data_IF_611940219445
#
_entry.id   IF_611940219445
#
_cell.length_a   1.000
_cell.length_b   1.000
_cell.length_c   1.000
_cell.angle_alpha   90.00
_cell.angle_beta   90.00
_cell.angle_gamma   90.00
#
_symmetry.space_group_name_H-M   'P 1'
#
loop_
_entity.id
_entity.type
_entity.pdbx_description
1 polymer ?
#
# COMPACT_ATOMS: atom_id res chain seq x y z
N UNK A 1 17.13 3.57 5.21
CA UNK A 1 16.75 4.98 5.87
C UNK A 1 16.97 5.21 6.95
N UNK A 2 17.09 6.40 7.40
CA UNK A 2 17.74 6.61 8.81
C UNK A 2 16.51 6.98 9.69
N UNK A 3 16.59 6.76 11.02
CA UNK A 3 15.36 6.27 12.05
C UNK A 3 14.99 7.88 12.02
N UNK A 4 14.98 8.70 11.66
CA UNK A 4 14.39 10.06 11.50
C UNK A 4 13.25 10.10 10.82
N UNK A 5 13.55 9.73 9.60
CA UNK A 5 12.00 9.60 8.87
C UNK A 5 11.13 8.72 9.01
N UNK A 6 11.28 7.45 10.06
CA UNK A 6 10.48 6.73 10.40
C UNK A 6 9.56 7.42 11.74
N UNK A 7 10.54 8.09 12.38
CA UNK A 7 9.87 8.82 13.32
C UNK A 7 9.20 10.41 12.65
N UNK A 8 9.17 10.53 11.91
CA UNK A 8 8.16 11.64 11.11
C UNK A 8 6.96 10.77 10.43
N UNK A 9 6.73 9.91 10.31
CA UNK A 9 5.48 8.68 9.82
C UNK A 9 4.93 8.80 11.14
N UNK A 10 6.04 8.28 12.05
CA UNK A 10 4.87 8.16 13.36
C UNK A 10 4.03 9.36 13.78
N UNK A 11 4.76 10.42 13.76
CA UNK A 11 4.70 11.96 14.06
C UNK A 11 3.45 12.24 13.26
N UNK A 12 3.30 11.57 12.01
CA UNK A 12 1.38 11.90 11.27
C UNK A 12 0.66 11.12 11.78
N UNK A 13 0.69 10.85 12.70
CA UNK A 13 -0.66 9.55 13.76
C UNK A 13 -1.16 8.57 13.00
N UNK A 14 -2.33 7.99 13.49
CA UNK A 14 -2.95 6.81 12.03
C UNK A 14 -2.23 5.30 12.69
N UNK A 15 -2.85 4.39 12.77
CA UNK A 15 -2.19 3.08 12.78
C UNK A 15 -1.29 2.93 11.47
N UNK A 16 -0.35 3.79 10.93
CA UNK A 16 0.52 3.73 9.64
C UNK A 16 1.31 2.82 10.02
N UNK A 17 0.94 1.63 8.80
CA UNK A 17 2.12 0.54 8.17
C UNK A 17 2.80 1.35 7.05
N UNK A 18 3.87 0.74 7.51
CA UNK A 18 5.25 0.61 6.96
C UNK A 18 5.18 -0.20 5.41
N UNK A 19 4.75 0.19 3.97
CA UNK A 19 4.64 -0.75 2.91
C UNK A 19 6.23 -0.78 2.06
N UNK A 20 6.99 -1.50 1.98
CA UNK A 20 8.32 -2.32 1.32
C UNK A 20 7.67 -2.89 0.61
N UNK A 21 8.66 -2.93 -0.67
CA UNK A 21 8.56 -3.55 -1.64
C UNK A 21 10.29 -4.26 -1.54
N UNK A 22 10.22 -5.64 -2.07
CA UNK A 22 11.25 -6.64 -1.54
C UNK A 22 12.11 -6.38 -2.94
N UNK A 23 13.04 -5.89 -3.38
CA UNK A 23 14.20 -6.08 -4.41
C UNK A 23 14.73 -7.32 -3.92
N UNK A 24 14.97 -8.19 -5.62
CA UNK A 24 15.77 -9.12 -5.38
C UNK A 24 16.97 -8.37 -6.47
N UNK A 25 17.94 -8.27 -5.79
CA UNK A 25 19.61 -8.02 -6.74
C UNK A 25 20.60 -9.08 -6.43
N UNK A 26 20.93 -9.93 -7.35
CA UNK A 26 21.54 -10.79 -7.90
C UNK A 26 22.78 -10.83 -8.87
N UNK A 27 23.51 -11.18 -8.22
CA UNK A 27 25.01 -10.30 -9.64
C UNK A 27 25.25 -11.95 -10.36
N UNK A 28 25.27 -11.54 -11.85
CA UNK A 28 25.79 -12.45 -12.86
C UNK A 28 26.68 -13.89 -12.32
N UNK A 29 26.39 -14.86 -11.94
CA UNK A 29 27.16 -16.00 -12.08
C UNK A 29 26.39 -17.04 -11.32
N UNK A 30 26.76 -18.58 -11.43
CA UNK A 30 25.70 -19.54 -11.24
C UNK A 30 26.35 -19.73 -9.37
N UNK A 31 26.12 -19.03 -8.56
CA UNK A 31 25.63 -18.77 -7.30
C UNK A 31 24.69 -17.92 -6.73
N UNK A 32 23.58 -18.23 -5.91
CA UNK A 32 22.35 -17.30 -5.65
C UNK A 32 23.50 -16.31 -4.55
N UNK A 33 23.48 -14.93 -5.25
CA UNK A 33 24.42 -14.35 -4.21
C UNK A 33 23.19 -13.12 -3.58
N UNK A 34 22.63 -13.42 -2.54
CA UNK A 34 21.64 -11.97 -1.94
C UNK A 34 22.34 -11.13 -1.03
N UNK A 35 22.23 -9.85 -1.48
CA UNK A 35 22.38 -8.33 -0.87
C UNK A 35 21.47 -8.14 0.33
N UNK A 36 21.27 -8.27 1.41
CA UNK A 36 20.80 -7.71 2.64
C UNK A 36 22.28 -6.90 3.52
N UNK A 37 23.07 -6.13 2.86
CA UNK A 37 23.54 -5.20 3.71
C UNK A 37 23.27 -3.76 3.47
N UNK A 38 23.49 -3.00 4.22
CA UNK A 38 23.51 -1.68 4.40
C UNK A 38 21.85 -0.79 4.14
N UNK A 39 21.68 -0.38 2.71
CA UNK A 39 20.29 0.40 2.57
C UNK A 39 19.38 -1.01 2.39
N UNK A 40 20.02 -1.84 1.45
CA UNK A 40 19.46 -3.03 1.80
C UNK A 40 19.00 -4.03 2.75
N UNK A 41 19.91 -3.46 3.86
CA UNK A 41 19.13 -4.40 4.90
C UNK A 41 17.72 -4.76 5.59
N UNK A 42 16.84 -5.46 5.19
CA UNK A 42 15.49 -5.34 4.99
C UNK A 42 15.28 -5.84 6.53
N UNK A 43 15.73 -6.45 7.33
CA UNK A 43 15.57 -7.13 8.66
C UNK A 43 15.52 -6.07 9.56
N UNK A 44 16.89 -4.97 9.38
CA UNK A 44 17.06 -4.00 10.04
C UNK A 44 16.03 -2.92 10.51
N UNK A 45 15.36 -2.72 8.91
CA UNK A 45 14.64 -1.92 8.56
C UNK A 45 13.16 -1.86 9.16
N UNK A 46 12.54 -3.10 9.24
CA UNK A 46 11.43 -3.75 9.89
C UNK A 46 11.43 -3.49 11.15
N UNK A 47 12.92 -4.09 11.87
CA UNK A 47 12.96 -4.51 13.31
C UNK A 47 12.92 -2.41 13.95
N UNK A 48 13.34 -1.54 12.65
CA UNK A 48 13.31 -0.50 13.27
C UNK A 48 11.96 0.51 12.86
N UNK A 49 11.01 -0.18 12.16
CA UNK A 49 9.48 0.48 12.28
C UNK A 49 8.62 -0.58 13.65
N UNK A 50 9.00 -1.63 14.23
CA UNK A 50 8.58 -2.33 14.92
C UNK A 50 9.21 -1.59 16.58
N UNK A 51 10.74 -0.96 16.80
CA UNK A 51 11.02 -0.65 17.66
C UNK A 51 10.26 0.75 17.80
N UNK A 52 9.35 1.56 16.66
CA UNK A 52 9.04 2.91 16.78
C UNK A 52 7.60 2.48 17.22
N UNK A 53 6.90 1.16 17.09
CA UNK A 53 5.66 0.79 17.19
C UNK A 53 4.58 0.72 15.66
N UNK A 54 5.40 0.90 15.12
CA UNK A 54 4.64 0.65 14.23
C UNK A 54 4.24 -0.61 13.10
N UNK A 55 3.51 -1.10 12.68
CA UNK A 55 2.89 -2.09 11.88
C UNK A 55 4.11 -2.08 10.09
N UNK A 56 3.79 -3.17 9.52
CA UNK A 56 4.39 -3.57 8.15
C UNK A 56 3.21 -4.10 7.54
N UNK A 57 3.26 -3.34 6.12
CA UNK A 57 2.92 -4.16 5.05
C UNK A 57 3.85 -4.59 3.94
N UNK A 58 4.04 -5.89 3.74
CA UNK A 58 5.56 -6.60 3.06
C UNK A 58 5.10 -6.82 1.57
N UNK A 59 5.68 -5.96 0.90
CA UNK A 59 5.05 -6.49 -0.58
C UNK A 59 6.12 -6.81 -1.44
N UNK A 60 6.10 -8.39 -1.31
CA UNK A 60 7.01 -9.39 -1.82
C UNK A 60 7.54 -9.24 -2.95
N UNK A 61 6.37 -9.54 -3.95
CA UNK A 61 6.47 -9.26 -5.28
C UNK A 61 6.37 -10.96 -5.76
N UNK A 62 7.59 -11.12 -7.09
CA UNK A 62 8.76 -10.34 -7.41
C UNK A 62 8.56 -9.54 -8.35
N UNK A 63 7.42 -9.48 -8.93
CA UNK A 63 7.39 -8.19 -9.32
C UNK A 63 6.97 -7.09 -8.71
N UNK A 64 7.45 -5.63 -8.88
CA UNK A 64 6.75 -5.03 -7.59
C UNK A 64 6.46 -3.73 -8.67
N UNK A 65 6.82 -3.77 -9.84
CA UNK A 65 6.33 -2.30 -10.51
C UNK A 65 7.56 -0.95 -10.54
N UNK A 66 7.02 -0.45 -9.44
CA UNK A 66 7.70 0.72 -8.21
C UNK A 66 8.30 1.62 -9.22
N UNK A 67 8.17 1.65 -9.90
CA UNK A 67 9.10 2.78 -11.17
C UNK A 67 10.80 2.41 -11.08
N UNK A 68 10.74 0.86 -10.86
CA UNK A 68 11.88 0.38 -10.36
C UNK A 68 12.89 -0.58 -11.50
N UNK A 69 14.18 -0.16 -11.78
CA UNK A 69 14.77 -1.02 -12.68
C UNK A 69 14.20 -2.91 -12.99
N UNK A 70 13.51 -2.88 -14.24
CA UNK A 70 13.16 -4.21 -14.56
C UNK A 70 11.51 -4.39 -13.78
N UNK A 71 11.47 -3.44 -12.75
CA UNK A 71 10.32 -4.33 -12.13
C UNK A 71 10.58 -4.71 -11.09
N UNK A 72 11.70 -4.96 -10.68
CA UNK A 72 12.39 -5.55 -9.07
C UNK A 72 13.26 -6.94 -9.97
N UNK A 73 12.56 -7.60 -10.82
CA UNK A 73 12.91 -8.92 -11.34
C UNK A 73 14.08 -8.35 -11.89
N UNK A 74 15.43 -9.59 -11.09
CA UNK A 74 16.64 -10.09 -12.00
C UNK A 74 17.09 -9.87 -13.45
N UNK A 75 17.84 -9.09 -13.98
CA UNK A 75 18.06 -9.03 -15.56
C UNK A 75 18.61 -10.65 -15.75
N UNK A 76 19.68 -11.17 -14.78
CA UNK A 76 20.28 -12.83 -15.91
C UNK A 76 18.97 -13.36 -15.49
N UNK A 77 17.38 -13.18 -14.92
CA UNK A 77 16.61 -14.28 -15.22
C UNK A 77 15.99 -14.63 -16.58
N UNK A 78 16.71 -13.13 -16.84
CA UNK A 78 15.69 -13.74 -18.40
C UNK A 78 16.59 -14.27 -19.25
N UNK A 79 17.88 -14.79 -19.22
CA UNK A 79 18.46 -15.91 -19.71
C UNK A 79 18.18 -17.21 -19.17
N UNK A 80 17.83 -17.40 -18.09
CA UNK A 80 17.09 -18.56 -17.63
C UNK A 80 16.32 -19.39 -18.79
N UNK A 81 17.37 -20.73 -19.28
CA UNK A 81 16.52 -21.48 -20.60
C UNK A 81 14.83 -21.74 -20.49
N UNK A 82 14.44 -21.29 -21.38
CA UNK A 82 12.71 -21.80 -21.48
C UNK A 82 11.63 -20.97 -20.20
N UNK A 83 12.50 -19.81 -20.26
CA UNK A 83 11.87 -18.62 -19.04
C UNK A 83 10.97 -17.40 -20.04
N UNK A 84 9.68 -17.59 -19.09
CA UNK A 84 8.54 -16.54 -19.17
C UNK A 84 8.01 -15.66 -18.34
N UNK A 85 8.25 -14.47 -17.99
CA UNK A 85 7.66 -13.85 -16.83
C UNK A 85 6.31 -13.98 -16.46
N UNK A 86 6.06 -13.74 -15.24
CA UNK A 86 4.64 -13.36 -15.12
C UNK A 86 3.88 -14.05 -15.54
N UNK A 87 3.88 -15.30 -16.16
CA UNK A 87 2.88 -16.25 -16.68
C UNK A 87 3.04 -17.94 -16.24
N UNK A 88 2.28 -18.79 -16.53
CA UNK A 88 2.26 -20.11 -16.18
C UNK A 88 3.54 -20.80 -16.47
N UNK A 89 4.72 -20.65 -15.98
CA UNK A 89 5.94 -20.87 -16.73
C UNK A 89 6.81 -21.70 -15.47
N UNK A 90 7.03 -22.77 -15.48
CA UNK A 90 8.04 -23.40 -14.61
C UNK A 90 8.82 -23.04 -14.01
N UNK A 91 10.41 -22.48 -14.92
CA UNK A 91 11.35 -21.80 -14.83
C UNK A 91 10.95 -20.35 -13.90
N UNK A 92 10.14 -19.62 -13.65
CA UNK A 92 9.81 -18.14 -13.54
C UNK A 92 8.94 -19.10 -12.13
N UNK A 93 7.95 -19.38 -11.91
CA UNK A 93 7.42 -20.16 -11.11
C UNK A 93 8.94 -20.84 -10.02
N UNK A 94 9.64 -21.48 -10.41
CA UNK A 94 10.48 -21.82 -9.25
C UNK A 94 11.43 -20.88 -9.04
N UNK A 95 11.62 -19.62 -9.56
CA UNK A 95 12.58 -18.65 -9.29
C UNK A 95 11.69 -17.75 -8.31
N UNK A 96 10.43 -17.71 -8.79
CA UNK A 96 9.95 -16.60 -8.25
C UNK A 96 9.48 -17.37 -6.35
N UNK A 97 8.70 -18.79 -6.68
CA UNK A 97 8.95 -19.82 -5.24
C UNK A 97 9.71 -19.34 -4.46
N UNK A 98 11.27 -19.72 -4.97
CA UNK A 98 12.56 -19.74 -3.86
C UNK A 98 13.09 -18.56 -3.54
N UNK A 99 12.52 -17.33 -4.03
CA UNK A 99 12.38 -16.04 -3.48
C UNK A 99 11.68 -15.81 -2.38
N UNK A 100 10.29 -15.80 -2.88
CA UNK A 100 9.41 -15.93 -1.78
C UNK A 100 9.42 -16.44 -0.82
N UNK A 101 9.69 -17.82 -0.53
CA UNK A 101 10.40 -18.96 0.14
C UNK A 101 11.20 -18.18 1.21
N UNK A 102 12.20 -17.81 0.69
CA UNK A 102 13.85 -16.84 1.38
C UNK A 102 13.03 -16.00 2.13
N UNK A 103 12.50 -15.08 1.38
CA UNK A 103 11.66 -13.51 2.40
C UNK A 103 11.02 -13.94 3.37
N UNK A 104 10.02 -14.71 3.49
CA UNK A 104 9.07 -15.21 4.06
C UNK A 104 9.85 -16.40 5.31
N UNK A 105 10.92 -17.09 5.01
CA UNK A 105 11.88 -17.77 6.03
C UNK A 105 12.53 -16.73 6.78
N UNK A 106 13.75 -15.43 6.39
CA UNK A 106 14.05 -14.29 6.86
C UNK A 106 13.20 -13.71 8.02
N UNK A 107 11.86 -13.73 7.36
CA UNK A 107 11.18 -13.02 8.43
C UNK A 107 10.70 -13.84 9.51
N UNK A 108 10.17 -14.74 8.92
CA UNK A 108 10.21 -16.14 10.57
C UNK A 108 11.27 -16.18 10.96
N UNK A 109 12.51 -15.73 10.92
CA UNK A 109 13.49 -16.67 11.66
C UNK A 109 13.63 -15.35 12.34
N UNK A 110 13.52 -14.40 12.59
CA UNK A 110 13.66 -12.92 12.84
C UNK A 110 12.26 -12.66 14.06
N UNK A 111 11.12 -13.54 13.96
CA UNK A 111 9.45 -13.47 14.29
C UNK A 111 9.29 -12.41 14.08
N UNK A 112 9.49 -11.78 12.41
CA UNK A 112 8.18 -10.35 12.39
C UNK A 112 7.58 -10.34 12.02
N UNK A 113 6.62 -11.55 11.71
CA UNK A 113 5.14 -11.29 11.40
C UNK A 113 4.36 -11.39 13.02
N UNK A 114 3.20 -10.88 12.79
CA UNK A 114 2.44 -10.50 14.38
C UNK A 114 2.05 -11.89 14.61
N UNK A 115 1.92 -12.83 13.86
CA UNK A 115 1.89 -14.39 14.61
C UNK A 115 2.65 -14.73 15.23
N UNK A 116 3.71 -13.85 15.64
CA UNK A 116 4.99 -14.00 15.93
C UNK A 116 5.40 -13.42 17.17
N UNK A 117 4.68 -12.07 17.17
CA UNK A 117 4.81 -10.65 18.19
C UNK A 117 5.55 -10.04 17.19
N UNK A 118 5.82 -9.88 15.99
CA UNK A 118 6.51 -8.89 14.98
C UNK A 118 5.69 -7.66 14.83
N UNK A 119 6.24 -7.19 13.56
CA UNK A 119 5.01 -5.71 12.99
C UNK A 119 4.68 -6.36 11.61
N UNK A 120 4.59 -7.40 11.03
CA UNK A 120 4.39 -7.53 10.04
C UNK A 120 3.10 -8.21 9.89
N UNK A 121 1.74 -7.09 9.06
CA UNK A 121 0.52 -7.03 9.56
C UNK A 121 -0.50 -8.12 8.14
N UNK A 122 0.44 -7.68 7.06
CA UNK A 122 0.23 -7.84 5.46
C UNK A 122 1.19 -8.31 4.86
N UNK A 123 0.74 -9.17 3.74
CA UNK A 123 2.01 -9.35 2.46
C UNK A 123 1.45 -9.79 1.44
N UNK A 124 2.15 -8.68 0.75
CA UNK A 124 1.57 -9.00 -1.02
C UNK A 124 2.36 -10.02 -1.74
N UNK A 125 1.77 -10.63 -2.95
CA UNK A 125 2.23 -11.31 -4.00
C UNK A 125 2.00 -10.88 -5.33
N UNK A 126 2.53 -10.62 -6.09
CA UNK A 126 2.78 -10.32 -7.21
C UNK A 126 2.60 -8.78 -7.48
N UNK A 127 2.02 -8.15 -7.94
CA UNK A 127 1.82 -6.27 -7.91
C UNK A 127 1.06 -6.22 -9.55
N UNK A 128 -0.67 -5.54 -9.31
CA UNK A 128 -1.17 -5.30 -10.20
C UNK A 128 -1.09 -6.43 -11.66
N UNK A 129 -1.74 -7.47 -11.44
CA UNK A 129 -1.52 -8.67 -12.51
C UNK A 129 -2.67 -8.70 -13.20
N UNK A 130 -3.64 -8.36 -12.59
CA UNK A 130 -5.21 -8.62 -13.09
C UNK A 130 -5.51 -8.30 -14.36
N UNK A 131 -4.80 -7.02 -15.06
CA UNK A 131 -4.65 -6.98 -16.33
C UNK A 131 -3.92 -7.87 -17.62
N UNK A 132 -2.95 -8.13 -16.98
CA UNK A 132 -1.70 -9.31 -17.48
C UNK A 132 -2.59 -10.58 -17.68
N UNK A 133 -3.37 -10.96 -16.38
CA UNK A 133 -3.82 -12.06 -16.41
C UNK A 133 -4.73 -12.37 -17.45
N UNK A 134 -6.00 -11.44 -17.88
CA UNK A 134 -6.61 -11.28 -18.67
C UNK A 134 -6.05 -11.57 -20.40
N UNK A 135 -4.81 -10.51 -20.16
CA UNK A 135 -4.28 -10.51 -21.82
C UNK A 135 -4.09 -12.01 -22.08
N UNK A 136 -3.03 -12.50 -21.04
CA UNK A 136 -2.36 -14.47 -21.38
C UNK A 136 -3.75 -15.12 -21.01
N UNK A 137 -5.08 -15.15 -20.71
CA UNK A 137 -6.30 -15.78 -20.82
C UNK A 137 -5.85 -16.77 -19.74
N UNK A 138 -6.15 -18.36 -20.17
CA UNK A 138 -6.10 -19.70 -19.35
C UNK A 138 -4.53 -19.38 -18.70
N UNK A 139 -2.93 -18.91 -18.91
CA UNK A 139 -1.89 -19.18 -19.01
C UNK A 139 -1.93 -18.41 -17.36
N UNK A 140 -2.43 -17.01 -17.67
CA UNK A 140 -2.42 -16.09 -17.37
C UNK A 140 -3.06 -16.55 -15.45
N UNK A 141 -4.26 -17.08 -15.66
CA UNK A 141 -5.45 -17.27 -14.55
C UNK A 141 -4.52 -18.36 -14.21
N UNK A 142 -4.22 -19.70 -14.64
CA UNK A 142 -3.16 -20.36 -13.79
C UNK A 142 -2.62 -20.11 -13.00
N UNK A 143 -1.30 -18.94 -13.48
CA UNK A 143 0.26 -18.54 -12.72
C UNK A 143 -0.87 -17.68 -11.35
N UNK A 144 -1.64 -16.67 -11.66
CA UNK A 144 -2.45 -16.47 -10.64
C UNK A 144 -3.05 -17.11 -9.50
N UNK A 145 -3.58 -17.89 -9.72
CA UNK A 145 -3.89 -19.08 -9.01
C UNK A 145 -2.95 -19.99 -8.26
N UNK A 146 -2.31 -20.11 -9.11
CA UNK A 146 -0.81 -20.87 -8.07
C UNK A 146 0.16 -19.84 -7.59
N UNK A 147 0.58 -18.47 -8.11
CA UNK A 147 1.25 -17.35 -7.38
C UNK A 147 0.36 -17.41 -5.68
N UNK A 148 -1.11 -17.25 -5.39
CA UNK A 148 -1.84 -16.94 -4.28
C UNK A 148 -1.57 -18.51 -3.73
N UNK A 149 -1.88 -19.83 -4.28
CA UNK A 149 -1.62 -20.43 -2.97
C UNK A 149 -0.16 -20.85 -3.05
N UNK A 150 0.95 -20.61 -3.56
CA UNK A 150 2.47 -20.74 -3.13
C UNK A 150 2.53 -19.87 -2.13
N UNK A 151 1.96 -18.43 -2.24
CA UNK A 151 1.95 -16.96 -1.30
C UNK A 151 1.26 -17.87 0.20
N UNK A 152 0.09 -18.36 -0.23
CA UNK A 152 -0.68 -18.55 1.15
C UNK A 152 0.03 -19.98 1.97
N UNK A 153 0.33 -20.80 1.31
CA UNK A 153 1.12 -21.99 2.01
C UNK A 153 2.76 -21.99 2.58
N UNK A 154 2.90 -20.73 2.65
CA UNK A 154 4.19 -20.51 3.06
C UNK A 154 3.68 -20.10 4.55
N UNK A 155 2.57 -20.24 5.26
CA UNK A 155 2.07 -19.87 6.47
C UNK A 155 2.57 -18.81 7.27
N UNK A 156 2.75 -17.37 6.60
CA UNK A 156 3.17 -16.67 7.59
C UNK A 156 2.23 -16.21 8.22
N UNK A 157 0.89 -16.60 8.84
CA UNK A 157 0.15 -16.32 10.09
C UNK A 157 -0.78 -15.03 10.15
N UNK A 158 -0.81 -14.47 8.64
CA UNK A 158 -0.89 -13.11 8.40
C UNK A 158 -1.95 -12.73 7.41
N UNK A 159 -2.48 -12.14 7.02
CA UNK A 159 -3.67 -11.70 5.47
C UNK A 159 -1.97 -11.80 4.58
N UNK A 160 -2.64 -12.71 3.10
CA UNK A 160 -2.13 -12.05 2.22
C UNK A 160 -3.21 -11.05 0.89
N UNK A 161 -2.23 -10.32 0.45
CA UNK A 161 -3.21 -8.97 -0.71
C UNK A 161 -2.46 -9.18 -1.64
N UNK A 162 -3.48 -8.98 -3.19
CA UNK A 162 -3.08 -8.69 -4.06
C UNK A 162 -3.91 -7.30 -4.46
N UNK A 163 -2.85 -6.51 -5.12
CA UNK A 163 -3.55 -5.09 -5.43
C UNK A 163 -3.81 -5.34 -7.35
N UNK A 164 -5.08 -4.31 -7.73
CA UNK A 164 -5.52 -4.83 -8.54
C UNK A 164 -5.57 -6.44 -9.38
N UNK A 165 -6.51 -7.01 -8.30
CA UNK A 165 -6.64 -8.34 -9.05
C UNK A 165 -8.40 -8.52 -8.71
N UNK A 166 -9.01 -8.14 -9.28
CA UNK A 166 -10.51 -8.90 -8.85
C UNK A 166 -10.89 -10.06 -8.63
N UNK A 167 -10.15 -11.05 -9.61
CA UNK A 167 -10.14 -12.41 -9.26
C UNK A 167 -9.38 -13.38 -8.50
N UNK A 168 -8.58 -12.42 -7.49
CA UNK A 168 -7.62 -13.13 -6.34
C UNK A 168 -8.29 -14.44 -5.76
N UNK A 169 -8.09 -15.50 -5.73
CA UNK A 169 -8.66 -16.22 -4.80
C UNK A 169 -8.79 -16.55 -3.23
N UNK A 170 -9.28 -17.20 -2.45
CA UNK A 170 -9.41 -16.92 -1.23
C UNK A 170 -7.99 -17.81 -0.80
N UNK A 171 -7.70 -17.48 0.64
CA UNK A 171 -8.04 -15.96 1.45
C UNK A 171 -7.32 -15.00 1.36
N UNK A 172 -6.89 -15.00 -0.18
CA UNK A 172 -6.49 -13.65 -0.67
C UNK A 172 -7.32 -12.11 -0.28
N UNK A 173 -6.79 -11.17 0.24
CA UNK A 173 -7.26 -10.03 -0.56
C UNK A 173 -7.08 -9.14 -1.07
N UNK A 174 -8.37 -8.97 -2.39
CA UNK A 174 -7.91 -8.24 -3.69
C UNK A 174 -8.09 -6.59 -2.73
N UNK A 175 -7.06 -5.26 -3.26
CA UNK A 175 -6.97 -4.23 -2.87
C UNK A 175 -6.64 -3.16 -4.52
N UNK A 176 -7.46 -2.11 -3.99
CA UNK A 176 -7.13 -0.93 -4.76
C UNK A 176 -6.08 -0.48 -4.95
N UNK A 177 -5.83 0.25 -6.10
CA UNK A 177 -4.77 1.57 -6.27
C UNK A 177 -4.96 2.27 -7.58
N UNK A 178 -4.83 3.53 -7.07
CA UNK A 178 -5.75 4.59 -7.75
C UNK A 178 -5.31 6.37 -6.93
N UNK A 179 -6.02 7.55 -7.51
CA UNK A 179 -5.96 8.11 -7.06
C UNK A 179 -7.01 8.49 -6.18
N UNK A 180 -8.09 7.77 -6.50
CA UNK A 180 -9.45 7.31 -5.62
C UNK A 180 -9.89 5.87 -5.85
N UNK A 181 -10.27 5.43 -4.63
CA UNK A 181 -11.13 4.32 -3.99
C UNK A 181 -11.97 3.73 -3.67
N UNK A 182 -12.53 4.87 -3.48
CA UNK A 182 -13.93 5.13 -2.86
C UNK A 182 -15.05 4.04 -3.63
N UNK A 183 -15.07 4.11 -4.90
CA UNK A 183 -16.35 2.92 -5.67
C UNK A 183 -15.76 1.76 -5.77
N UNK A 184 -13.90 0.73 -5.25
CA UNK A 184 -13.65 -0.59 -4.77
C UNK A 184 -14.54 -0.94 -3.75
N UNK A 185 -15.15 -2.44 -4.50
CA UNK A 185 -15.12 -3.39 -3.01
C UNK A 185 -14.37 -4.32 -3.42
N UNK A 186 -14.42 -4.97 -2.43
CA UNK A 186 -13.40 -6.48 -2.42
C UNK A 186 -14.43 -7.56 -3.14
N UNK A 187 -14.03 -8.44 -4.01
CA UNK A 187 -14.46 -9.75 -4.63
C UNK A 187 -15.29 -10.55 -4.13
N UNK A 188 -15.39 -10.60 -2.17
CA UNK A 188 -16.06 -11.63 -1.38
C UNK A 188 -16.50 -10.31 -0.41
N UNK A 189 -17.93 -10.29 0.35
CA UNK A 189 -18.39 -9.68 1.13
C UNK A 189 -18.07 -9.86 2.65
N UNK A 190 -17.03 -10.68 2.99
CA UNK A 190 -15.93 -10.94 4.06
C UNK A 190 -15.03 -10.34 4.03
N UNK A 191 -14.23 -10.04 3.13
CA UNK A 191 -12.99 -9.30 2.59
C UNK A 191 -13.18 -7.94 3.05
N UNK A 192 -12.59 -7.04 3.93
CA UNK A 192 -12.05 -5.59 3.93
C UNK A 192 -12.31 -4.99 2.74
N UNK A 193 -12.35 -3.71 2.77
CA UNK A 193 -11.86 -3.11 1.75
C UNK A 193 -10.48 -2.04 1.80
N UNK A 194 -9.37 -2.68 0.93
CA UNK A 194 -8.28 -1.89 1.30
C UNK A 194 -7.66 -1.43 -0.43
N UNK A 195 -7.34 -0.01 0.45
CA UNK A 195 -6.23 0.83 -0.82
C UNK A 195 -4.78 1.05 -0.54
N UNK A 196 -4.28 -0.01 -1.36
CA UNK A 196 -2.93 -0.04 -0.55
C UNK A 196 -1.72 0.62 -1.80
N UNK A 197 -2.31 1.70 -2.62
CA UNK A 197 -1.51 2.61 -2.76
C UNK A 197 -2.23 3.78 -3.39
N UNK A 198 -2.65 4.85 -2.59
CA UNK A 198 -3.14 6.05 -2.77
C UNK A 198 -1.86 7.42 -3.21
N UNK A 199 -2.37 7.37 -4.13
CA UNK A 199 -1.07 8.08 -4.91
C UNK A 199 -1.00 9.71 -5.07
N UNK A 200 0.15 9.96 -4.14
CA UNK A 200 0.53 11.05 -3.29
C UNK A 200 0.68 12.18 -4.29
N UNK A 201 1.25 11.87 -5.43
CA UNK A 201 1.54 12.53 -6.25
C UNK A 201 1.85 11.74 -7.84
N UNK A 202 3.38 11.98 -8.30
CA UNK A 202 3.52 10.82 -9.84
C UNK A 202 4.71 11.08 -9.40
N UNK A 203 5.50 9.92 -10.23
CA UNK A 203 6.85 10.03 -9.85
C UNK A 203 7.18 11.31 -11.55
N UNK A 204 8.49 11.23 -11.46
CA UNK A 204 9.30 12.23 -12.64
C UNK A 204 10.21 11.49 -13.56
N UNK A 205 9.96 11.88 -15.01
CA UNK A 205 10.39 11.46 -15.88
C UNK A 205 11.37 12.37 -16.10
N UNK A 206 12.88 11.67 -17.39
CA UNK A 206 13.63 12.32 -17.90
C UNK A 206 13.06 13.70 -19.08
N UNK A 207 12.67 14.45 -19.43
CA UNK A 207 11.93 15.40 -19.66
C UNK A 207 10.49 15.16 -19.50
N UNK A 208 10.05 14.99 -18.34
CA UNK A 208 8.81 14.83 -18.04
C UNK A 208 8.99 16.27 -17.03
N UNK A 209 7.60 17.04 -16.63
CA UNK A 209 7.45 18.33 -15.33
C UNK A 209 7.76 17.32 -14.20
N UNK A 210 7.74 17.89 -13.16
CA UNK A 210 7.59 17.29 -11.85
C UNK A 210 5.95 17.55 -11.82
N UNK A 211 5.33 16.70 -11.12
CA UNK A 211 4.07 16.26 -10.91
C UNK A 211 3.76 16.26 -9.33
N UNK A 212 2.78 17.54 -9.06
CA UNK A 212 1.96 17.68 -7.78
C UNK A 212 0.61 17.28 -7.60
N UNK A 213 0.45 16.62 -6.30
CA UNK A 213 -1.35 16.49 -6.12
C UNK A 213 -1.37 17.30 -5.17
N UNK A 214 -2.49 18.63 -4.92
CA UNK A 214 -3.19 19.32 -3.97
C UNK A 214 -3.31 18.21 -2.85
N UNK A 215 -3.18 18.34 -1.55
CA UNK A 215 -3.93 17.89 -0.25
C UNK A 215 -4.85 17.97 0.18
N UNK A 216 -5.60 18.91 -0.62
CA UNK A 216 -7.00 19.45 -0.27
C UNK A 216 -7.87 17.72 -0.75
N UNK A 217 -7.41 17.61 -2.70
CA UNK A 217 -7.64 16.30 -3.07
C UNK A 217 -7.19 15.02 -2.37
N UNK A 218 -6.28 14.68 -2.08
CA UNK A 218 -5.79 13.47 -1.38
C UNK A 218 -6.44 13.16 -0.15
N UNK A 219 -6.65 14.64 1.18
CA UNK A 219 -7.56 14.40 2.12
C UNK A 219 -8.73 13.84 1.78
N UNK A 220 -9.51 14.31 0.59
CA UNK A 220 -11.13 14.17 0.15
C UNK A 220 -11.14 13.12 -0.16
N UNK A 221 -10.00 12.53 -1.10
CA UNK A 221 -9.97 11.19 -1.53
C UNK A 221 -10.12 10.06 -0.52
N UNK A 222 -8.73 10.23 0.60
CA UNK A 222 -8.79 9.32 1.71
C UNK A 222 -10.48 9.45 2.37
N UNK A 223 -10.70 10.41 2.62
CA UNK A 223 -12.11 10.16 3.64
C UNK A 223 -13.52 10.05 2.73
N UNK A 224 -13.37 10.53 1.31
CA UNK A 224 -14.07 9.45 0.60
C UNK A 224 -13.95 8.06 0.37
N UNK A 225 -13.17 7.26 1.04
CA UNK A 225 -12.81 5.77 1.04
C UNK A 225 -13.31 5.42 2.07
N UNK A 226 -13.25 6.21 3.12
CA UNK A 226 -13.08 5.76 4.90
C UNK A 226 -14.65 5.92 5.11
N UNK A 227 -15.28 6.99 4.43
CA UNK A 227 -16.76 7.53 5.11
C UNK A 227 -17.41 5.93 4.22
N UNK A 228 -17.01 5.43 3.09
CA UNK A 228 -17.70 4.24 2.45
C UNK A 228 -17.29 2.64 3.24
N UNK A 229 -16.57 2.58 4.32
CA UNK A 229 -16.27 1.34 4.91
C UNK A 229 -14.76 1.27 4.42
N UNK A 230 -14.78 2.03 4.26
CA UNK A 230 -12.67 1.82 3.53
C UNK A 230 -11.96 1.28 4.73
N UNK A 231 -11.26 0.54 5.35
CA UNK A 231 -10.23 0.32 6.71
C UNK A 231 -9.05 0.14 6.65
N UNK A 232 -8.29 0.11 4.92
CA UNK A 232 -7.04 0.31 4.77
C UNK A 232 -6.75 1.24 3.87
N UNK A 233 -5.67 2.41 4.18
CA UNK A 233 -5.41 3.18 2.96
C UNK A 233 -3.64 3.57 3.60
N UNK A 234 -3.16 3.16 2.26
CA UNK A 234 -1.57 3.30 1.76
C UNK A 234 -1.21 4.46 1.18
N UNK A 235 -0.14 5.63 2.03
CA UNK A 235 0.36 6.19 0.83
C UNK A 235 1.44 5.84 0.17
N UNK A 236 1.19 6.23 -0.83
CA UNK A 236 2.31 5.89 -2.01
C UNK A 236 2.70 7.25 -3.17
N UNK A 237 3.61 7.70 -2.80
CA UNK A 237 4.70 7.65 -1.37
C UNK A 237 4.24 8.57 -0.47
N UNK A 238 4.62 7.64 0.86
CA UNK A 238 4.51 8.68 1.79
C UNK A 238 5.80 9.42 1.96
N UNK A 239 6.90 8.65 1.15
CA UNK A 239 8.43 8.51 1.54
C UNK A 239 8.53 8.46 0.27
N UNK A 240 9.19 9.31 -0.74
CA UNK A 240 9.60 8.58 -2.03
C UNK A 240 11.22 8.06 -2.32
N UNK A 241 11.58 9.79 -2.14
CA UNK A 241 13.68 9.62 -1.61
C UNK A 241 14.13 9.52 -2.96
N UNK A 242 15.26 8.73 -3.33
CA UNK A 242 16.00 9.22 -4.53
C UNK A 242 16.44 7.45 -5.17
N UNK A 243 15.96 6.96 -6.18
CA UNK A 243 17.06 6.52 -7.00
C UNK A 243 18.31 6.14 -7.14
N UNK A 244 19.35 5.52 -6.10
CA UNK A 244 20.61 6.00 -6.02
C UNK A 244 21.27 5.12 -7.03
N UNK A 245 22.79 5.21 -7.34
CA UNK A 245 23.59 4.50 -8.26
C UNK A 245 22.77 4.23 -9.76
N UNK A 246 23.31 3.20 -10.30
CA UNK A 246 22.65 2.69 -11.56
C UNK A 246 21.79 1.41 -11.60
N UNK A 247 21.10 1.24 -10.30
CA UNK A 247 20.33 -0.33 -10.80
C UNK A 247 19.06 0.19 -9.67
N UNK A 248 18.71 1.33 -9.98
CA UNK A 248 17.71 1.95 -9.22
C UNK A 248 16.98 2.86 -10.52
N UNK A 249 15.96 2.90 -10.50
CA UNK A 249 14.65 3.66 -11.07
C UNK A 249 14.41 2.68 -12.58
N UNK A 250 13.26 2.66 -12.98
CA UNK A 250 12.69 2.52 -14.60
C UNK A 250 13.52 2.99 -15.63
N UNK A 251 12.97 2.36 -16.86
CA UNK A 251 13.05 3.29 -18.23
C UNK A 251 13.17 4.70 -17.86
N UNK A 252 13.90 5.57 -18.36
CA UNK A 252 13.53 7.15 -18.02
C UNK A 252 12.97 7.52 -16.90
N UNK A 253 12.62 7.23 -15.62
CA UNK A 253 12.60 7.50 -14.29
C UNK A 253 14.10 7.88 -13.65
N UNK A 254 13.75 9.56 -13.43
CA UNK A 254 14.37 10.39 -12.72
C UNK A 254 15.31 9.79 -11.38
N UNK A 255 16.71 10.15 -11.13
CA UNK A 255 17.04 10.20 -9.98
C UNK A 255 16.17 10.26 -8.51
N UNK A 256 15.27 11.36 -8.98
CA UNK A 256 14.70 12.19 -7.74
C UNK A 256 13.39 10.58 -7.93
N UNK A 257 12.98 10.29 -6.84
CA UNK A 257 11.83 10.00 -6.61
C UNK A 257 10.75 10.70 -5.70
N UNK A 258 10.75 11.97 -5.85
CA UNK A 258 9.85 12.72 -4.51
C UNK A 258 8.88 12.95 -4.61
N UNK A 259 8.14 12.07 -5.92
CA UNK A 259 6.43 12.02 -5.78
C UNK A 259 5.15 12.85 -5.59
N UNK A 260 6.22 14.07 -5.05
CA UNK A 260 5.21 15.31 -4.30
C UNK A 260 4.62 14.51 -2.81
N UNK A 261 5.53 13.74 -1.96
CA UNK A 261 4.94 12.81 -0.78
C UNK A 261 5.16 13.65 0.40
N UNK A 262 4.63 13.34 0.93
CA UNK A 262 4.10 14.16 2.91
C UNK A 262 5.70 14.45 3.35
N UNK A 263 6.65 13.57 3.04
CA UNK A 263 8.14 13.55 3.15
C UNK A 263 8.67 13.73 1.96
N UNK A 264 9.84 15.21 1.88
CA UNK A 264 10.30 15.26 0.74
C UNK A 264 11.56 14.15 0.43
N UNK A 265 11.91 14.10 -0.83
CA UNK A 265 13.14 13.45 -1.65
C UNK A 265 14.63 13.18 -0.40
N UNK A 266 14.80 14.49 0.21
CA UNK A 266 15.69 14.57 1.48
C UNK A 266 15.75 14.46 2.32
N UNK A 267 13.98 13.85 3.40
CA UNK A 267 13.82 13.63 3.99
C UNK A 267 12.70 14.99 5.21
N UNK A 268 12.97 16.09 4.37
CA UNK A 268 12.44 17.34 4.77
C UNK A 268 10.47 16.82 5.12
N UNK A 269 9.77 17.42 5.84
CA UNK A 269 8.68 17.71 6.01
C UNK A 269 7.66 18.80 5.06
N UNK A 270 6.87 18.00 3.91
CA UNK A 270 6.44 19.04 2.98
C UNK A 270 5.36 19.58 3.76
N UNK A 271 5.35 21.03 3.67
CA UNK A 271 3.77 21.47 3.66
C UNK A 271 3.37 22.49 3.21
N UNK A 272 2.02 22.26 2.89
CA UNK A 272 0.64 21.66 3.84
C UNK A 272 0.73 20.47 4.16
N UNK A 273 1.33 19.59 2.85
CA UNK A 273 0.59 18.11 2.88
C UNK A 273 1.13 17.38 4.28
N UNK A 274 1.93 17.62 4.63
CA UNK A 274 1.85 16.63 6.10
C UNK A 274 1.14 17.35 7.37
N UNK A 275 0.65 18.73 7.51
CA UNK A 275 0.11 18.37 8.66
C UNK A 275 -1.28 18.61 8.21
N UNK A 276 -1.77 18.61 6.95
CA UNK A 276 -3.12 18.47 6.71
C UNK A 276 -3.76 17.08 6.76
N UNK A 277 -2.75 15.84 6.33
CA UNK A 277 -2.79 13.97 6.24
C UNK A 277 -2.85 14.58 7.92
N UNK A 278 -1.75 14.30 8.43
CA UNK A 278 -2.02 14.91 9.91
C UNK A 278 -3.18 15.07 10.49
N UNK A 279 -3.69 15.78 10.20
CA UNK A 279 -5.04 16.31 10.91
C UNK A 279 -5.93 15.66 11.02
N UNK A 280 -6.17 15.21 9.08
CA UNK A 280 -7.52 14.23 9.20
C UNK A 280 -6.95 12.91 10.06
N UNK A 281 -5.78 12.11 9.75
CA UNK A 281 -5.45 10.96 10.65
C UNK A 281 -5.86 11.11 12.20
N UNK A 282 -5.40 12.23 12.91
CA UNK A 282 -6.04 12.24 14.29
C UNK A 282 -7.78 12.20 13.72
N UNK A 283 -8.17 13.43 13.33
CA UNK A 283 -9.85 13.01 13.38
C UNK A 283 -10.30 11.90 12.68
N UNK A 284 -9.86 11.34 12.18
CA UNK A 284 -10.16 9.43 11.66
C UNK A 284 -9.84 8.66 13.39
N UNK A 285 -8.84 8.76 13.82
CA UNK A 285 -8.84 8.33 15.00
C UNK A 285 -9.69 8.28 16.19
N UNK A 286 -9.80 9.84 16.57
CA UNK A 286 -11.36 10.15 17.42
C UNK A 286 -12.20 9.51 16.95
N UNK A 287 -12.70 9.09 15.77
CA UNK A 287 -14.21 8.65 15.18
C UNK A 287 -13.61 6.72 15.31
N UNK A 288 -12.92 6.62 15.48
CA UNK A 288 -12.10 5.34 15.33
C UNK A 288 -13.05 3.87 15.58
N UNK A 289 -13.75 3.96 16.85
CA UNK A 289 -14.36 3.40 17.34
C UNK A 289 -15.82 2.94 16.92
N UNK A 290 -16.35 4.48 16.47
CA UNK A 290 -17.77 4.18 15.52
C UNK A 290 -17.33 3.39 14.20
N UNK A 291 -15.99 3.63 13.68
CA UNK A 291 -16.02 3.36 12.40
C UNK A 291 -15.77 1.86 12.37
N UNK A 292 -15.31 0.83 13.55
CA UNK A 292 -15.05 -0.26 13.33
C UNK A 292 -16.60 -0.74 14.14
N UNK A 293 -16.98 -0.45 14.30
CA UNK A 293 -18.37 -1.14 15.09
C UNK A 293 -19.31 -0.80 14.33
N UNK A 294 -19.65 0.06 13.13
CA UNK A 294 -20.79 -0.36 12.23
C UNK A 294 -20.45 0.33 10.94
N UNK A 295 -21.48 -0.21 10.21
CA UNK A 295 -21.30 0.37 8.75
C UNK A 295 -22.30 1.59 8.46
N UNK A 296 -21.99 2.40 7.48
CA UNK A 296 -22.00 3.36 7.23
C UNK A 296 -23.74 3.41 7.02
N UNK A 297 -24.68 4.57 7.93
CA UNK A 297 -25.97 4.39 6.77
C UNK A 297 -25.52 5.95 5.89
N UNK A 298 -25.68 5.93 5.01
CA UNK A 298 -26.46 6.63 3.60
C UNK A 298 -27.62 7.33 3.87
N UNK A 299 -27.25 9.30 3.84
CA UNK A 299 -28.32 9.84 3.82
C UNK A 299 -28.08 11.03 2.88
N UNK A 300 -29.02 10.90 2.13
CA UNK A 300 -29.04 12.23 0.82
C UNK A 300 -29.27 13.88 1.70
N UNK A 301 -28.40 14.83 1.47
CA UNK A 301 -28.93 16.09 1.75
C UNK A 301 -28.74 17.15 0.90
N UNK A 302 -28.99 16.92 -0.68
CA UNK A 302 -29.44 17.87 -1.85
C UNK A 302 -28.52 16.68 -2.78
N UNK A 303 -28.53 17.46 -4.00
CA UNK A 303 -28.50 17.14 -5.02
C UNK A 303 -26.95 16.38 -5.16
N UNK A 304 -25.99 17.15 -4.56
CA UNK A 304 -24.58 16.99 -4.65
C UNK A 304 -23.91 16.53 -3.27
N UNK A 305 -24.58 16.21 -2.10
CA UNK A 305 -24.34 16.58 -0.66
C UNK A 305 -24.83 15.55 -0.43
N UNK A 306 -23.78 14.37 0.43
CA UNK A 306 -24.52 12.94 1.19
C UNK A 306 -23.49 13.10 2.70
N UNK A 307 -24.75 12.74 3.60
CA UNK A 307 -23.87 12.36 4.92
C UNK A 307 -23.78 10.53 5.30
N UNK A 308 -22.40 10.05 5.64
CA UNK A 308 -22.18 8.86 6.09
C UNK A 308 -21.99 8.96 7.24
N UNK A 309 -23.26 8.19 8.20
CA UNK A 309 -23.16 8.19 9.36
C UNK A 309 -23.03 7.13 10.15
N UNK A 310 -21.74 6.33 11.07
CA UNK A 310 -21.61 5.19 11.74
C UNK A 310 -21.92 5.38 12.86
N UNK A 311 -22.68 5.09 13.50
CA UNK A 311 -23.35 4.61 14.76
C UNK A 311 -23.38 3.52 15.75
N UNK A 312 -22.56 3.85 17.05
CA UNK A 312 -22.23 2.76 18.05
C UNK A 312 -22.73 2.91 18.96
N UNK A 313 -24.51 2.36 18.68
CA UNK A 313 -25.51 3.05 19.64
C UNK A 313 -25.33 3.90 20.50
N UNK A 314 -25.12 3.82 21.95
CA UNK A 314 -24.60 4.55 22.63
C UNK A 314 -23.55 4.82 23.07
N UNK A 315 -22.45 4.43 22.58
CA UNK A 315 -21.08 4.93 22.61
C UNK A 315 -20.76 5.74 21.78
N UNK A 316 -21.54 6.47 20.52
CA UNK A 316 -21.15 7.67 19.58
C UNK A 316 -21.62 7.21 18.43
N UNK A 317 -21.10 8.59 17.96
CA UNK A 317 -21.49 8.66 16.51
C UNK A 317 -20.03 9.40 15.57
N UNK A 318 -19.87 8.89 14.57
CA UNK A 318 -19.05 9.83 13.54
C UNK A 318 -20.14 9.22 12.08
N UNK A 319 -19.93 11.03 11.62
CA UNK A 319 -20.58 11.15 10.47
C UNK A 319 -19.56 12.17 9.62
N UNK A 320 -19.57 11.58 8.24
CA UNK A 320 -18.64 12.36 7.03
C UNK A 320 -20.00 12.95 6.54
N UNK A 321 -19.61 14.22 6.21
CA UNK A 321 -20.80 14.92 5.37
C UNK A 321 -19.91 15.23 3.84
N UNK A 322 -20.26 14.99 2.77
CA UNK A 322 -19.66 14.97 1.44
C UNK A 322 -20.29 16.25 0.82
N UNK A 323 -19.75 17.37 0.08
CA UNK A 323 -20.11 18.14 -1.36
C UNK A 323 -19.27 17.23 -2.51
N UNK A 324 -19.78 16.63 -3.33
CA UNK A 324 -19.21 16.29 -4.75
C UNK A 324 -19.52 17.46 -5.65
N UNK A 325 -19.93 18.54 -5.01
CA UNK A 325 -20.14 19.99 -6.70
C UNK A 325 -18.90 20.21 -6.60
N UNK A 326 -18.25 19.64 -8.48
CA UNK A 326 -16.96 20.09 -8.66
C UNK A 326 -16.86 21.57 -9.02
N UNK A 327 -17.64 22.79 -8.75
CA UNK A 327 -17.81 24.09 -9.29
C UNK A 327 -17.74 24.81 -7.90
N UNK A 328 -17.96 24.18 -6.69
CA UNK A 328 -18.03 24.59 -5.63
C UNK A 328 -16.53 24.68 -4.68
N UNK A 329 -16.42 25.86 -4.77
CA UNK A 329 -15.10 26.42 -4.24
C UNK A 329 -14.25 25.73 -3.13
N UNK A 330 -15.00 24.34 -2.63
CA UNK A 330 -15.31 23.93 -1.71
C UNK A 330 -15.83 22.31 -2.07
N UNK A 331 -15.31 21.32 -1.84
CA UNK A 331 -15.70 20.34 -2.26
C UNK A 331 -14.85 19.99 -0.37
N UNK A 332 -15.73 19.58 0.49
CA UNK A 332 -15.80 20.07 2.02
C UNK A 332 -16.45 18.64 2.27
N UNK A 333 -15.33 17.70 2.74
CA UNK A 333 -15.89 16.42 3.42
C UNK A 333 -15.51 17.06 5.27
N UNK A 334 -16.44 17.15 5.80
CA UNK A 334 -16.34 17.15 6.86
C UNK A 334 -16.55 16.36 8.16
N UNK A 335 -15.65 15.58 8.91
CA UNK A 335 -15.74 14.91 9.35
C UNK A 335 -16.07 15.16 11.40
N UNK A 336 -17.75 15.01 11.56
CA UNK A 336 -18.26 15.43 12.62
C UNK A 336 -18.36 14.18 13.57
N UNK A 337 -17.85 14.67 15.36
CA UNK A 337 -17.87 13.30 15.73
C UNK A 337 -19.00 13.87 16.72
N UNK A 338 -20.46 13.17 16.13
CA UNK A 338 -21.32 13.96 16.86
C UNK A 338 -21.43 13.08 18.46
N UNK A 339 -20.72 13.33 19.13
CA UNK A 339 -20.89 13.20 20.96
C UNK A 339 -19.95 13.87 21.53
N UNK A 340 -19.80 15.14 21.68
CA UNK A 340 -19.94 15.79 23.05
C UNK A 340 -20.56 17.15 22.68
N UNK A 341 -21.63 17.20 23.00
CA UNK A 341 -22.62 18.31 23.80
C UNK A 341 -24.19 17.79 24.21
N UNK A 342 -24.06 16.59 24.92
CA UNK A 342 -25.49 16.24 25.74
C UNK A 342 -24.97 15.44 27.13
N UNK A 343 -24.45 16.57 27.86
CA UNK A 343 -24.28 15.91 29.13
C UNK A 343 -24.36 17.78 29.67
N UNK A 344 -24.75 17.92 30.60
CA UNK A 344 -25.38 19.46 31.20
C UNK A 344 -24.39 19.90 31.83
#
# INVERSE_FOLDING_TARGET
MGNEKICEIVSMGGDVSVEINVECKLKLKNVRHYNFEGRYDLVRFIKTVQKVGLYVNLRIGPYVCVEWNFGGIPVWLKYVPGISFRTDNEPFKAAMQGFTQKIVQMMKSENLFQSQGGPIILSQIENEYGPESKAMGAAGHAYLNWAAYMAVGLGTGVPWVMCKEIDAPDPVINSCNGFYCDDFSPNKPYKPSMWTESWSGWFTEFGGPIHQRPVQDLAFAVARFIQKGGSYVNYYMYHGGTNFGRSAGGPFITTSYDYDAPIDEYGLIRQPKYSHLKDLHKVIKRCEHALVSSDPTVTSLGTYQQAHVFSAGTAGCAAFLANYHKLASEALLMLVNCCLDYLE
#
